data_IF_943112363656
#
_entry.id   IF_943112363656
#
_cell.length_a   1.000
_cell.length_b   1.000
_cell.length_c   1.000
_cell.angle_alpha   90.00
_cell.angle_beta   90.00
_cell.angle_gamma   90.00
#
_symmetry.space_group_name_H-M   'P 1'
#
loop_
_entity.id
_entity.type
_entity.pdbx_description
1 polymer ?
#
# COMPACT_ATOMS: atom_id res chain seq x y z
N UNK A 1 -33.73 -17.81 -11.09
CA UNK A 1 -32.44 -16.83 -11.21
C UNK A 1 -32.78 -16.82 -9.54
N UNK A 2 -31.73 -16.77 -8.80
CA UNK A 2 -31.83 -16.65 -7.33
C UNK A 2 -30.72 -15.00 -7.99
N UNK A 3 -31.65 -13.82 -7.30
CA UNK A 3 -30.83 -13.11 -6.81
C UNK A 3 -30.40 -12.09 -5.25
N UNK A 4 -29.33 -11.75 -5.55
CA UNK A 4 -29.38 -10.97 -3.80
C UNK A 4 -28.72 -10.10 -3.68
N UNK A 5 -29.49 -9.50 -2.99
CA UNK A 5 -28.41 -8.11 -2.44
C UNK A 5 -27.10 -7.78 -1.47
N UNK A 6 -25.99 -7.80 -2.51
CA UNK A 6 -24.77 -7.57 -1.80
C UNK A 6 -25.02 -5.63 -1.40
N UNK A 7 -24.67 -5.68 -0.17
CA UNK A 7 -24.17 -4.63 0.81
C UNK A 7 -22.40 -4.35 0.48
N UNK A 8 -22.36 -2.97 0.17
CA UNK A 8 -20.79 -2.65 -0.28
C UNK A 8 -20.09 -1.49 1.30
N UNK A 9 -19.54 -2.10 2.27
CA UNK A 9 -19.35 -1.24 3.24
C UNK A 9 -18.69 -0.01 3.06
N UNK A 10 -18.99 0.84 2.42
CA UNK A 10 -18.55 2.06 1.65
C UNK A 10 -19.41 3.14 1.80
N UNK A 11 -18.98 4.33 1.74
CA UNK A 11 -19.72 5.58 1.80
C UNK A 11 -20.29 5.88 0.54
N UNK A 12 -21.38 6.12 -0.34
CA UNK A 12 -21.52 6.64 -1.38
C UNK A 12 -21.01 7.58 -1.94
N UNK A 13 -19.99 8.57 -1.27
CA UNK A 13 -19.50 9.86 -1.70
C UNK A 13 -18.48 9.25 -2.72
N UNK A 14 -17.81 7.96 -1.62
CA UNK A 14 -16.86 7.21 -2.39
C UNK A 14 -16.40 6.47 -3.64
N UNK A 15 -17.58 5.82 -3.84
CA UNK A 15 -18.28 5.68 -5.19
C UNK A 15 -18.31 6.32 -6.19
N UNK A 16 -19.67 7.43 -5.72
CA UNK A 16 -19.60 8.84 -6.84
C UNK A 16 -18.06 9.43 -7.03
N UNK A 17 -17.41 9.76 -6.32
CA UNK A 17 -15.69 10.24 -6.75
C UNK A 17 -14.80 9.31 -7.35
N UNK A 18 -14.99 7.55 -7.18
CA UNK A 18 -14.33 6.70 -8.16
C UNK A 18 -14.56 6.85 -9.66
N UNK A 19 -15.83 7.01 -9.29
CA UNK A 19 -16.92 6.88 -10.93
C UNK A 19 -16.46 8.44 -11.56
N UNK A 20 -16.66 8.91 -10.59
CA UNK A 20 -15.90 10.79 -11.67
C UNK A 20 -14.46 10.69 -11.96
N UNK A 21 -13.45 10.43 -11.23
CA UNK A 21 -11.58 10.13 -11.68
C UNK A 21 -12.07 9.40 -12.80
N UNK A 22 -12.88 8.06 -12.84
CA UNK A 22 -12.93 7.01 -14.27
C UNK A 22 -13.72 8.03 -15.21
N UNK A 23 -14.71 8.59 -14.88
CA UNK A 23 -15.35 9.45 -15.88
C UNK A 23 -14.22 10.39 -17.09
N UNK A 24 -13.83 11.20 -15.76
CA UNK A 24 -12.24 12.15 -16.01
C UNK A 24 -11.66 11.67 -16.89
N UNK A 25 -10.87 10.48 -16.45
CA UNK A 25 -9.75 9.54 -17.18
C UNK A 25 -10.21 9.17 -18.30
N UNK A 26 -11.48 8.46 -18.72
CA UNK A 26 -12.43 8.36 -19.99
C UNK A 26 -12.51 9.06 -21.02
N UNK A 27 -12.56 11.00 -20.49
CA UNK A 27 -12.78 11.95 -21.21
C UNK A 27 -11.27 12.82 -21.93
N UNK A 28 -9.95 12.40 -20.84
CA UNK A 28 -8.88 12.75 -21.18
C UNK A 28 -8.53 11.83 -22.17
N UNK A 29 -8.96 10.39 -22.41
CA UNK A 29 -8.47 9.70 -23.22
C UNK A 29 -9.83 9.44 -24.50
N UNK A 30 -10.28 10.51 -24.60
CA UNK A 30 -11.06 10.45 -26.14
C UNK A 30 -11.99 8.76 -25.72
N UNK A 31 -12.70 8.21 -24.93
CA UNK A 31 -13.26 6.90 -25.11
C UNK A 31 -14.52 7.29 -24.90
N UNK A 32 -15.61 7.01 -25.57
CA UNK A 32 -16.84 7.17 -26.07
C UNK A 32 -17.55 6.58 -25.39
N UNK A 33 -18.89 6.44 -24.68
CA UNK A 33 -19.74 5.77 -24.00
C UNK A 33 -20.15 4.42 -24.70
N UNK A 34 -20.15 4.13 -26.37
CA UNK A 34 -20.69 3.29 -26.55
C UNK A 34 -19.29 2.24 -27.25
N UNK A 35 -18.41 2.77 -26.71
CA UNK A 35 -16.67 1.83 -26.62
C UNK A 35 -16.53 1.18 -25.35
N UNK A 36 -17.59 1.02 -24.42
CA UNK A 36 -17.42 0.77 -23.10
C UNK A 36 -18.52 -0.18 -22.75
N UNK A 37 -18.55 -1.37 -22.34
CA UNK A 37 -19.37 -2.13 -21.98
C UNK A 37 -20.18 -2.01 -20.86
N UNK A 38 -19.47 -1.14 -19.77
CA UNK A 38 -20.16 -0.86 -18.32
C UNK A 38 -20.01 0.57 -18.52
N UNK A 39 -20.94 1.78 -17.63
CA UNK A 39 -20.60 2.75 -17.18
C UNK A 39 -19.43 3.01 -16.23
N UNK A 40 -19.18 4.05 -15.61
CA UNK A 40 -18.22 4.51 -14.91
C UNK A 40 -18.70 4.24 -13.37
N UNK A 41 -19.58 3.84 -13.03
CA UNK A 41 -20.58 3.71 -11.84
C UNK A 41 -20.28 2.31 -11.90
N UNK A 42 -20.75 1.37 -12.68
CA UNK A 42 -20.94 0.47 -12.65
C UNK A 42 -18.73 -0.85 -12.41
N UNK A 43 -18.24 0.19 -12.76
CA UNK A 43 -16.66 -0.24 -13.07
C UNK A 43 -16.21 0.59 -11.27
N UNK A 44 -16.54 1.67 -10.84
CA UNK A 44 -16.18 1.70 -9.48
C UNK A 44 -16.84 0.74 -8.71
N UNK A 45 -18.11 0.46 -8.64
CA UNK A 45 -18.29 -0.63 -7.96
C UNK A 45 -17.93 -2.07 -7.73
N UNK A 46 -17.53 -2.50 -9.12
CA UNK A 46 -16.29 -3.77 -9.67
C UNK A 46 -14.93 -3.72 -8.86
N UNK A 47 -14.70 -2.57 -9.05
CA UNK A 47 -13.26 -2.34 -8.52
C UNK A 47 -13.60 -1.57 -6.85
N UNK A 48 -14.11 -1.14 -6.16
CA UNK A 48 -14.41 -1.33 -4.45
C UNK A 48 -15.01 -2.94 -4.46
N UNK A 49 -15.93 -3.86 -4.58
CA UNK A 49 -16.13 -5.11 -4.49
C UNK A 49 -14.85 -5.61 -4.34
N UNK A 50 -13.84 -5.63 -5.30
CA UNK A 50 -12.80 -6.46 -5.28
C UNK A 50 -11.87 -6.04 -4.45
N UNK A 51 -11.75 -4.49 -3.75
CA UNK A 51 -10.79 -4.17 -3.24
C UNK A 51 -11.02 -4.55 -1.67
N UNK A 52 -12.56 -4.63 -1.39
CA UNK A 52 -12.86 -4.58 0.07
C UNK A 52 -13.21 -6.04 0.53
N UNK A 53 -13.69 -6.65 -0.63
CA UNK A 53 -14.28 -7.80 -0.10
C UNK A 53 -13.52 -9.25 -1.11
N UNK A 54 -12.41 -9.04 -1.58
CA UNK A 54 -11.54 -9.70 -2.56
C UNK A 54 -12.38 -10.38 -2.96
N UNK A 55 -13.82 -9.84 -4.10
CA UNK A 55 -14.78 -10.81 -4.38
C UNK A 55 -14.10 -11.48 -5.93
N UNK A 56 -14.30 -12.01 -6.29
CA UNK A 56 -13.01 -12.88 -7.56
C UNK A 56 -13.63 -12.13 -8.88
N UNK A 57 -12.97 -11.28 -9.84
CA UNK A 57 -13.17 -11.51 -11.11
C UNK A 57 -13.90 -11.45 -11.80
N UNK A 58 -13.90 -13.43 -12.17
CA UNK A 58 -15.01 -13.88 -12.55
C UNK A 58 -16.22 -13.75 -12.30
N UNK A 59 -16.77 -13.77 -10.83
CA UNK A 59 -18.00 -13.69 -10.34
C UNK A 59 -18.19 -12.07 -10.58
N UNK A 60 -17.42 -10.82 -10.31
CA UNK A 60 -17.47 -9.66 -10.69
C UNK A 60 -18.03 -9.15 -12.12
N UNK A 61 -17.66 -9.88 -12.86
CA UNK A 61 -17.90 -10.44 -14.19
C UNK A 61 -19.33 -10.39 -14.60
N UNK A 62 -19.54 -11.74 -14.11
CA UNK A 62 -20.77 -12.39 -14.40
C UNK A 62 -22.17 -11.54 -13.40
N UNK A 63 -21.54 -11.21 -12.50
CA UNK A 63 -22.30 -9.84 -11.59
C UNK A 63 -22.90 -8.68 -12.53
N UNK A 64 -22.18 -8.26 -13.45
CA UNK A 64 -22.30 -7.16 -13.86
C UNK A 64 -22.46 -7.38 -15.85
N UNK A 65 -22.69 -8.58 -16.12
CA UNK A 65 -22.47 -9.14 -17.69
C UNK A 65 -21.53 -8.70 -18.47
N UNK A 66 -20.72 -8.66 -17.60
CA UNK A 66 -19.33 -8.53 -18.61
C UNK A 66 -18.65 -9.84 -18.46
N UNK A 67 -17.72 -9.79 -19.94
CA UNK A 67 -16.64 -10.93 -20.22
C UNK A 67 -15.58 -10.76 -19.37
N UNK A 68 -14.72 -11.73 -18.64
CA UNK A 68 -14.00 -11.61 -17.23
C UNK A 68 -12.57 -10.79 -17.92
N UNK A 69 -12.15 -10.79 -19.67
CA UNK A 69 -11.12 -10.20 -20.17
C UNK A 69 -11.52 -8.91 -19.81
N UNK A 70 -12.54 -8.63 -20.10
CA UNK A 70 -13.15 -6.79 -20.02
C UNK A 70 -13.55 -6.47 -18.67
N UNK A 71 -13.59 -7.51 -17.58
CA UNK A 71 -13.91 -6.92 -15.77
C UNK A 71 -12.32 -6.82 -15.61
N UNK A 72 -11.08 -7.40 -16.07
CA UNK A 72 -10.07 -7.46 -15.47
C UNK A 72 -9.38 -5.98 -16.44
N UNK A 73 -9.60 -6.27 -17.41
CA UNK A 73 -9.51 -4.38 -17.69
C UNK A 73 -9.63 -3.48 -17.30
N UNK A 74 -11.02 -3.80 -16.53
CA UNK A 74 -11.65 -2.48 -15.78
C UNK A 74 -11.29 -2.55 -14.72
N UNK A 75 -10.88 -3.35 -13.71
CA UNK A 75 -10.26 -3.47 -12.43
C UNK A 75 -8.80 -2.83 -12.91
N UNK A 76 -7.92 -3.21 -13.95
CA UNK A 76 -6.86 -2.52 -13.96
C UNK A 76 -6.42 -1.39 -13.82
N UNK A 77 -7.44 -1.02 -14.77
CA UNK A 77 -7.96 0.63 -15.39
C UNK A 77 -8.17 1.20 -14.23
N UNK A 78 -8.87 0.97 -13.12
CA UNK A 78 -9.13 1.70 -11.71
C UNK A 78 -8.72 1.57 -11.17
N UNK A 79 -7.84 0.74 -10.64
CA UNK A 79 -6.85 0.63 -9.90
C UNK A 79 -5.69 1.73 -10.25
N UNK A 80 -5.26 1.83 -11.71
CA UNK A 80 -4.29 2.87 -12.01
C UNK A 80 -4.83 4.38 -11.87
N UNK A 81 -5.92 4.46 -12.07
CA UNK A 81 -6.73 6.12 -11.94
C UNK A 81 -6.56 6.46 -10.42
N UNK A 82 -7.04 5.32 -9.52
CA UNK A 82 -7.58 5.43 -8.16
C UNK A 82 -5.42 5.56 -7.47
N UNK A 83 -5.22 4.45 -7.79
CA UNK A 83 -3.69 4.54 -7.31
C UNK A 83 -2.82 5.86 -7.46
N UNK A 84 -3.07 7.02 -8.86
CA UNK A 84 -2.57 8.19 -9.13
C UNK A 84 -3.24 9.37 -8.41
N UNK A 85 -4.04 8.74 -7.77
CA UNK A 85 -4.59 10.28 -6.27
C UNK A 85 -3.57 10.03 -5.06
N UNK A 86 -2.61 9.19 -4.91
CA UNK A 86 -1.92 8.87 -4.11
C UNK A 86 -1.19 9.89 -3.51
N UNK A 87 -0.97 10.57 -2.61
CA UNK A 87 -0.19 11.40 -2.15
C UNK A 87 1.55 10.93 -2.48
N UNK A 88 1.97 12.06 -3.13
CA UNK A 88 3.38 11.68 -3.29
C UNK A 88 4.33 11.82 -1.71
N UNK A 89 5.13 11.18 -1.67
CA UNK A 89 6.13 11.21 -0.25
C UNK A 89 6.18 12.76 0.34
N UNK A 90 6.77 13.73 -0.63
CA UNK A 90 7.28 15.07 -0.10
C UNK A 90 5.99 15.87 0.04
N UNK A 91 4.86 15.58 -0.61
CA UNK A 91 4.22 16.28 -0.44
C UNK A 91 3.65 15.78 0.96
N UNK A 92 3.21 14.86 1.45
CA UNK A 92 3.00 14.12 2.63
C UNK A 92 4.05 14.96 3.79
N UNK A 93 5.01 14.74 3.73
CA UNK A 93 6.01 15.26 4.46
C UNK A 93 5.92 16.80 4.45
N UNK A 94 5.71 17.82 3.64
CA UNK A 94 5.20 19.03 3.60
C UNK A 94 4.10 19.30 4.35
N UNK A 95 3.50 18.37 4.32
CA UNK A 95 2.09 18.85 5.36
C UNK A 95 2.27 17.99 6.89
N UNK A 96 3.06 17.39 7.33
CA UNK A 96 3.22 17.25 8.54
C UNK A 96 4.16 18.08 8.98
N UNK A 97 5.06 18.76 8.07
CA UNK A 97 6.11 19.43 8.10
C UNK A 97 5.05 20.85 9.01
N UNK A 98 4.46 21.04 7.91
CA UNK A 98 3.09 22.92 8.17
C UNK A 98 2.26 22.00 9.30
N UNK A 99 1.80 21.21 9.98
CA UNK A 99 1.25 20.80 10.97
C UNK A 99 2.02 20.48 11.93
N UNK A 100 3.55 21.01 12.17
CA UNK A 100 4.49 20.84 13.35
C UNK A 100 4.46 18.99 14.18
N UNK A 101 4.02 18.16 13.14
CA UNK A 101 4.13 16.58 13.31
C UNK A 101 5.18 16.30 14.75
N UNK A 102 4.51 15.39 15.48
CA UNK A 102 6.33 15.26 16.04
C UNK A 102 7.02 14.19 15.72
N UNK A 103 6.24 13.26 14.90
CA UNK A 103 7.01 12.38 14.54
C UNK A 103 6.46 11.55 12.98
N UNK A 104 6.94 10.71 12.28
CA UNK A 104 6.28 10.14 11.69
C UNK A 104 6.75 8.60 11.74
N UNK A 105 6.13 7.61 11.48
CA UNK A 105 6.71 6.16 11.72
C UNK A 105 6.92 5.42 10.34
N UNK A 106 7.82 5.03 10.07
CA UNK A 106 8.50 4.19 9.11
C UNK A 106 8.33 2.56 9.06
N UNK A 107 7.72 1.46 8.74
CA UNK A 107 7.19 0.00 8.75
C UNK A 107 7.07 -0.30 7.12
N UNK A 108 7.91 -1.65 7.22
CA UNK A 108 7.78 -2.77 5.53
C UNK A 108 6.57 -3.78 6.26
N UNK A 109 5.74 -3.94 5.38
CA UNK A 109 4.67 -5.13 5.24
C UNK A 109 4.78 -5.98 4.10
N UNK A 110 4.99 -7.28 3.82
CA UNK A 110 5.05 -8.03 3.12
C UNK A 110 3.20 -8.09 3.09
N UNK A 111 3.27 -7.80 1.69
CA UNK A 111 1.40 -7.99 0.46
C UNK A 111 1.73 -9.58 -0.49
N UNK A 112 1.16 -10.21 1.10
CA UNK A 112 1.11 -12.01 0.04
C UNK A 112 0.43 -12.00 -1.58
N UNK A 113 1.41 -12.55 -2.62
CA UNK A 113 0.76 -12.88 -3.29
C UNK A 113 1.24 -14.94 -3.74
N UNK A 114 0.34 -15.59 -4.45
CA UNK A 114 0.73 -16.82 -5.21
C UNK A 114 1.91 -16.65 -6.04
N UNK A 115 3.16 -17.77 -5.49
CA UNK A 115 4.07 -18.12 -6.34
C UNK A 115 4.17 -17.59 -7.60
N UNK A 116 5.19 -17.02 -8.37
CA UNK A 116 5.50 -16.23 -9.34
C UNK A 116 6.40 -16.73 -10.51
N UNK A 117 7.61 -17.52 -9.78
CA UNK A 117 8.33 -18.96 -10.47
C UNK A 117 9.20 -17.71 -11.25
N UNK A 118 9.26 -15.91 -10.90
CA UNK A 118 10.46 -15.04 -11.13
C UNK A 118 11.49 -15.44 -10.77
N UNK A 119 12.94 -15.53 -10.94
CA UNK A 119 14.21 -15.98 -10.70
C UNK A 119 15.07 -14.59 -10.83
N UNK A 120 15.79 -14.23 -9.41
CA UNK A 120 16.55 -13.39 -9.87
C UNK A 120 17.67 -14.05 -10.73
N UNK A 121 18.16 -12.60 -11.33
CA UNK A 121 19.55 -13.26 -12.12
C UNK A 121 20.99 -12.40 -11.19
N UNK A 122 21.78 -12.61 -11.37
CA UNK A 122 22.87 -12.46 -10.52
C UNK A 122 23.76 -10.91 -11.78
N UNK A 123 25.19 -10.17 -11.48
CA UNK A 123 25.43 -9.28 -12.44
C UNK A 123 25.94 -9.76 -13.89
N UNK A 124 26.45 -11.46 -13.11
CA UNK A 124 26.96 -11.69 -14.57
C UNK A 124 26.09 -12.45 -15.69
N UNK A 125 24.63 -12.33 -15.19
CA UNK A 125 23.51 -13.02 -15.87
C UNK A 125 23.13 -14.17 -15.42
N UNK A 126 23.71 -14.59 -14.72
CA UNK A 126 23.25 -16.37 -13.91
C UNK A 126 22.34 -16.31 -13.12
N UNK A 127 21.12 -17.12 -13.61
CA UNK A 127 19.71 -17.22 -12.82
C UNK A 127 20.12 -18.16 -11.35
N UNK A 128 20.10 -17.39 -10.85
CA UNK A 128 19.94 -17.64 -9.31
C UNK A 128 18.39 -18.77 -8.97
N UNK A 129 18.61 -19.56 -8.37
CA UNK A 129 18.16 -20.94 -7.82
C UNK A 129 16.34 -20.68 -7.41
N UNK A 130 16.13 -19.06 -6.90
CA UNK A 130 15.05 -18.80 -6.06
C UNK A 130 14.27 -17.67 -6.60
N UNK A 131 13.28 -17.91 -6.04
CA UNK A 131 11.82 -17.30 -6.51
C UNK A 131 11.79 -15.10 -5.68
N UNK A 132 12.64 -14.17 -6.44
CA UNK A 132 12.38 -13.50 -5.98
C UNK A 132 11.36 -12.90 -5.04
N UNK A 133 10.04 -12.94 -5.51
CA UNK A 133 8.71 -12.81 -5.05
C UNK A 133 8.63 -13.25 -3.46
N UNK A 134 9.89 -14.77 -3.26
CA UNK A 134 9.48 -15.33 -2.02
C UNK A 134 10.73 -14.54 -0.71
N UNK A 135 9.95 -13.97 0.10
CA UNK A 135 10.35 -13.51 1.76
C UNK A 135 11.03 -14.61 2.48
N UNK A 136 12.49 -14.33 2.86
CA UNK A 136 13.03 -15.68 3.84
C UNK A 136 12.09 -15.30 5.00
N UNK A 137 11.92 -13.76 5.40
CA UNK A 137 11.71 -13.59 6.77
C UNK A 137 10.21 -13.75 7.03
N UNK A 138 9.26 -13.71 5.73
CA UNK A 138 8.11 -14.08 6.23
C UNK A 138 7.23 -15.41 5.64
N UNK A 139 8.61 -16.48 5.62
CA UNK A 139 7.99 -17.91 4.88
C UNK A 139 6.80 -17.88 4.15
N UNK A 140 6.62 -16.46 2.60
CA UNK A 140 6.32 -16.39 2.14
C UNK A 140 6.17 -15.42 0.93
N UNK A 141 5.36 -15.98 -0.44
CA UNK A 141 5.90 -15.08 -1.58
C UNK A 141 4.47 -13.34 -1.30
N UNK A 142 5.12 -12.77 -1.93
CA UNK A 142 4.68 -11.55 -1.63
C UNK A 142 5.70 -10.15 -1.88
N UNK A 143 5.63 -8.80 -1.83
CA UNK A 143 5.68 -7.70 -2.36
C UNK A 143 6.39 -7.02 -1.22
N UNK A 144 7.36 -6.53 -0.78
CA UNK A 144 7.42 -5.22 0.18
C UNK A 144 7.17 -3.95 -0.41
N UNK A 145 6.46 -3.50 0.54
CA UNK A 145 5.90 -2.16 0.54
C UNK A 145 6.28 -1.43 2.00
N UNK A 146 6.72 -0.45 1.32
CA UNK A 146 6.69 0.53 2.42
C UNK A 146 5.61 1.60 2.95
N UNK A 147 5.77 1.64 4.63
CA UNK A 147 4.29 2.78 4.63
C UNK A 147 4.95 3.43 5.70
N UNK A 148 4.17 4.66 5.79
CA UNK A 148 4.82 5.48 6.48
C UNK A 148 3.26 6.22 6.87
N UNK A 149 3.42 6.19 8.50
CA UNK A 149 2.15 6.72 9.24
C UNK A 149 2.61 7.95 9.90
N UNK A 150 1.62 8.55 10.06
CA UNK A 150 1.29 10.14 11.13
C UNK A 150 1.50 9.54 12.45
N UNK A 151 1.76 10.40 13.45
CA UNK A 151 1.85 9.63 15.06
C UNK A 151 0.84 9.24 15.29
N UNK A 152 -0.58 9.59 15.10
CA UNK A 152 -1.71 8.68 15.26
C UNK A 152 -1.59 7.38 14.78
N UNK A 153 -0.49 6.89 14.37
CA UNK A 153 -0.75 5.86 13.29
C UNK A 153 -1.50 5.30 12.35
N UNK A 154 -2.41 6.48 11.95
CA UNK A 154 -2.99 6.34 10.29
C UNK A 154 -1.79 6.35 9.31
N UNK A 155 -1.83 5.40 8.38
CA UNK A 155 -1.00 5.80 6.91
C UNK A 155 -1.59 6.75 5.78
N UNK A 156 -0.54 7.36 5.83
CA UNK A 156 -0.17 8.39 5.20
C UNK A 156 0.47 8.15 3.64
N UNK A 157 1.19 7.49 3.81
CA UNK A 157 1.74 7.08 2.36
C UNK A 157 2.78 5.99 2.12
N UNK A 158 2.64 4.98 0.97
CA UNK A 158 3.28 4.02 0.83
C UNK A 158 4.21 3.89 -0.60
N UNK A 159 5.05 2.70 -0.34
CA UNK A 159 6.00 3.25 -1.45
C UNK A 159 5.76 2.26 -2.44
N UNK A 160 6.25 2.31 -3.90
CA UNK A 160 6.25 0.96 -4.93
C UNK A 160 6.38 -0.10 -3.85
N UNK A 161 6.28 -1.13 -5.13
CA UNK A 161 6.48 -2.67 -4.21
C UNK A 161 8.10 -2.98 -5.02
N UNK A 162 8.54 -3.61 -3.86
CA UNK A 162 10.28 -4.65 -4.13
C UNK A 162 9.86 -6.20 -4.17
N UNK A 163 10.27 -6.47 -4.58
CA UNK A 163 10.46 -8.31 -4.19
C UNK A 163 10.22 -8.51 -2.93
N UNK A 164 9.85 -9.34 -2.50
CA UNK A 164 9.59 -9.84 -1.38
C UNK A 164 10.92 -10.48 -0.38
N UNK A 165 11.79 -10.96 -1.34
CA UNK A 165 13.25 -11.16 -1.47
C UNK A 165 13.90 -9.63 -0.76
N UNK A 166 13.77 -8.72 -0.91
CA UNK A 166 14.31 -7.51 -0.68
C UNK A 166 14.23 -7.22 0.56
N UNK A 167 15.07 -6.58 1.31
CA UNK A 167 15.00 -6.39 3.16
C UNK A 167 14.54 -5.20 3.36
N UNK A 168 13.74 -4.78 4.10
CA UNK A 168 12.98 -3.43 4.21
C UNK A 168 13.97 -2.42 4.64
N UNK A 169 15.15 -2.36 5.08
CA UNK A 169 16.15 -1.23 5.20
C UNK A 169 16.37 -0.65 3.53
N UNK A 170 16.23 -2.15 2.78
CA UNK A 170 17.13 -1.81 0.96
C UNK A 170 15.74 -0.88 0.48
N UNK A 171 14.41 -1.58 0.72
CA UNK A 171 13.33 -0.73 -0.01
C UNK A 171 13.39 0.64 0.72
N UNK A 172 14.16 0.66 2.51
CA UNK A 172 13.38 2.12 2.60
C UNK A 172 14.85 3.51 1.79
N UNK A 173 15.43 2.55 1.75
CA UNK A 173 16.77 3.52 1.07
C UNK A 173 16.32 3.52 -0.48
N UNK A 174 15.66 3.31 -1.54
CA UNK A 174 15.05 3.38 -2.89
C UNK A 174 14.09 4.39 -2.56
N UNK A 175 13.18 4.33 -1.80
CA UNK A 175 12.04 5.07 -1.95
C UNK A 175 11.70 6.02 -0.62
N UNK A 176 11.96 5.77 0.30
CA UNK A 176 11.86 6.79 1.57
C UNK A 176 12.78 7.62 2.19
N UNK A 177 14.33 7.00 2.45
CA UNK A 177 14.89 7.81 3.06
C UNK A 177 15.53 8.98 2.48
N UNK A 178 15.76 8.95 0.92
CA UNK A 178 16.05 10.36 0.32
C UNK A 178 15.42 11.65 0.80
N UNK A 179 14.33 11.69 0.88
CA UNK A 179 12.96 12.48 1.40
C UNK A 179 13.02 12.87 2.87
N UNK A 180 12.86 11.58 3.37
CA UNK A 180 12.82 11.46 5.20
C UNK A 180 13.86 12.26 6.13
N UNK A 181 15.14 11.85 4.94
CA UNK A 181 16.38 13.21 5.98
C UNK A 181 16.45 14.34 5.98
N UNK A 182 15.95 15.19 4.40
CA UNK A 182 15.73 16.32 4.91
C UNK A 182 14.47 16.64 5.44
N UNK A 183 13.72 15.60 5.69
CA UNK A 183 12.56 16.10 6.76
C UNK A 183 12.73 16.02 8.35
N UNK A 184 13.77 15.48 8.17
CA UNK A 184 14.58 15.20 9.78
C UNK A 184 15.28 16.20 10.12
N UNK A 185 16.09 16.86 9.19
CA UNK A 185 16.55 17.95 9.67
C UNK A 185 15.86 19.40 9.94
N UNK A 186 14.28 18.93 9.02
CA UNK A 186 13.64 20.54 9.30
C UNK A 186 13.09 20.14 11.08
N UNK A 187 13.29 18.83 11.78
CA UNK A 187 12.33 18.29 12.87
C UNK A 187 11.59 17.94 12.73
N UNK A 188 11.00 17.26 11.55
CA UNK A 188 10.61 16.00 11.96
C UNK A 188 11.14 14.46 12.16
N UNK A 189 11.34 13.90 12.83
CA UNK A 189 12.06 13.00 12.73
C UNK A 189 11.34 11.20 12.86
N UNK A 190 12.09 10.27 12.12
CA UNK A 190 11.06 9.24 11.57
C UNK A 190 11.51 7.93 13.26
N UNK A 191 10.49 7.20 13.00
CA UNK A 191 10.49 6.18 14.23
C UNK A 191 10.62 4.52 13.08
N UNK A 192 11.20 4.16 13.24
CA UNK A 192 11.12 2.89 12.74
C UNK A 192 11.65 1.67 13.20
N UNK A 193 11.14 0.43 13.53
CA UNK A 193 11.58 -1.33 14.04
C UNK A 193 13.07 -1.23 13.62
N UNK A 194 13.67 -2.05 14.64
CA UNK A 194 14.90 -2.78 14.68
C UNK A 194 15.37 -3.12 13.33
N UNK A 195 14.28 -3.59 12.35
CA UNK A 195 15.23 -3.88 10.62
C UNK A 195 15.31 -2.52 9.79
N UNK A 196 15.24 -1.54 10.38
CA UNK A 196 16.28 -0.03 10.16
C UNK A 196 16.89 -0.03 10.69
N UNK A 197 17.85 -1.10 11.30
CA UNK A 197 19.16 -0.47 12.19
C UNK A 197 20.69 0.26 11.14
N UNK A 198 21.11 1.29 11.40
CA UNK A 198 21.96 1.97 10.28
C UNK A 198 21.46 2.58 9.00
N UNK A 199 20.13 2.67 9.55
CA UNK A 199 19.13 3.91 8.67
C UNK A 199 19.91 5.19 8.29
N UNK A 200 20.61 5.59 9.61
CA UNK A 200 21.51 6.87 9.29
C UNK A 200 20.44 8.03 10.49
N UNK A 201 20.69 9.10 9.88
CA UNK A 201 20.69 10.32 10.84
C UNK A 201 18.99 10.61 10.78
N UNK A 202 18.47 10.99 11.99
CA UNK A 202 17.00 10.98 11.84
C UNK A 202 15.97 10.09 11.43
N UNK A 203 16.68 8.85 11.41
CA UNK A 203 15.74 7.38 11.48
C UNK A 203 16.24 7.14 12.92
N UNK A 204 15.05 6.64 13.87
CA UNK A 204 14.89 6.69 15.31
C UNK A 204 14.43 4.87 15.44
N UNK A 205 15.71 4.09 15.62
CA UNK A 205 15.34 2.62 15.93
C UNK A 205 16.02 2.17 17.07
N UNK A 206 15.45 1.10 17.83
CA UNK A 206 15.49 0.85 19.01
C UNK A 206 17.19 0.07 19.13
N UNK A 207 18.07 0.44 19.73
CA UNK A 207 19.28 -0.20 19.99
C UNK A 207 18.86 -1.79 20.19
N UNK A 208 20.28 -2.47 19.28
CA UNK A 208 20.04 -3.65 19.52
C UNK A 208 21.36 -4.10 20.36
N UNK A 209 20.94 -5.03 21.20
CA UNK A 209 22.14 -5.14 22.46
C UNK A 209 21.45 -6.40 23.21
N UNK A 210 22.69 -7.42 23.60
CA UNK A 210 22.70 -7.28 24.80
C UNK A 210 22.76 -6.89 26.15
N UNK A 211 22.59 -7.17 27.15
CA UNK A 211 22.74 -6.65 28.87
C UNK A 211 23.01 -4.69 28.65
N UNK A 212 22.13 -4.48 27.79
CA UNK A 212 21.68 -2.75 27.63
C UNK A 212 21.73 -2.03 29.22
N UNK A 213 22.17 -0.71 28.82
CA UNK A 213 22.08 -0.17 30.28
C UNK A 213 20.61 0.29 30.92
N UNK A 214 20.80 0.74 31.58
CA UNK A 214 19.53 1.23 32.08
C UNK A 214 18.93 2.52 31.27
N UNK A 215 19.30 3.28 30.92
CA UNK A 215 19.24 4.67 29.83
C UNK A 215 18.48 3.82 28.39
N UNK A 216 19.35 3.42 28.28
CA UNK A 216 19.18 2.11 27.23
C UNK A 216 18.30 1.18 26.43
N UNK A 217 17.75 0.91 27.62
CA UNK A 217 16.38 0.14 28.05
C UNK A 217 15.30 1.13 27.82
N UNK A 218 15.48 2.03 28.88
CA UNK A 218 14.52 3.06 29.10
C UNK A 218 13.62 3.82 27.06
N UNK A 219 14.91 3.86 27.10
CA UNK A 219 15.01 4.84 25.35
C UNK A 219 14.15 4.09 24.49
N UNK A 220 14.35 2.42 24.37
CA UNK A 220 14.09 1.39 23.84
C UNK A 220 12.24 1.54 23.93
N UNK A 221 11.96 1.26 25.19
CA UNK A 221 10.54 1.40 25.65
C UNK A 221 9.89 2.50 25.03
N UNK A 222 10.47 3.46 25.26
CA UNK A 222 9.65 5.03 24.74
C UNK A 222 9.37 4.99 23.32
N UNK A 223 10.50 4.83 22.70
CA UNK A 223 10.47 4.04 21.00
C UNK A 223 9.41 3.00 21.10
N UNK A 224 9.38 2.08 21.69
CA UNK A 224 8.08 1.18 20.83
C UNK A 224 6.90 1.93 21.49
N UNK A 225 6.82 2.46 22.76
CA UNK A 225 5.67 2.83 22.80
C UNK A 225 4.94 4.09 22.38
N UNK A 226 5.94 5.28 21.10
CA UNK A 226 5.66 5.98 20.28
C UNK A 226 5.44 5.49 18.79
N UNK A 227 5.68 4.02 18.41
CA UNK A 227 5.70 3.56 17.62
C UNK A 227 3.85 2.45 17.31
N UNK A 228 3.74 2.05 18.59
CA UNK A 228 2.38 1.01 18.86
C UNK A 228 1.75 1.58 18.13
N UNK A 229 1.41 2.93 17.67
CA UNK A 229 0.11 3.13 17.42
C UNK A 229 0.26 3.03 15.68
N UNK A 230 1.20 2.60 15.07
CA UNK A 230 1.30 2.50 13.46
C UNK A 230 1.49 1.28 13.54
N UNK A 231 1.04 0.14 13.91
CA UNK A 231 0.63 -1.22 14.00
C UNK A 231 -0.87 -1.56 13.59
N UNK A 232 -1.38 -0.03 13.76
CA UNK A 232 -2.96 -0.06 13.02
C UNK A 232 -2.98 0.12 11.68
N UNK A 233 -1.64 1.17 11.02
CA UNK A 233 -1.57 1.00 9.52
C UNK A 233 -2.06 -0.22 8.77
N UNK A 234 -0.87 -1.48 9.37
CA UNK A 234 -1.12 -2.75 8.71
C UNK A 234 -2.43 -3.15 8.62
N UNK A 235 -3.44 -2.68 10.06
CA UNK A 235 -4.99 -3.13 10.13
C UNK A 235 -5.48 -2.65 9.16
N UNK A 236 -5.86 -1.69 9.33
CA UNK A 236 -6.53 -0.47 8.00
C UNK A 236 -5.81 -0.80 7.05
N UNK A 237 -4.93 -1.03 6.49
CA UNK A 237 -4.68 -1.18 4.85
C UNK A 237 -5.53 -3.04 4.74
N UNK A 238 -4.59 -3.88 5.72
CA UNK A 238 -5.62 -5.29 5.62
C UNK A 238 -6.73 -5.71 5.87
N UNK A 239 -7.34 -4.51 6.14
CA UNK A 239 -9.06 -4.48 5.92
C UNK A 239 -9.50 -4.46 4.70
N UNK A 240 -8.79 -3.65 3.65
CA UNK A 240 -8.89 -4.02 2.42
C UNK A 240 -8.79 -5.46 2.10
N UNK A 241 -9.53 -6.68 2.12
CA UNK A 241 -9.48 -8.06 1.91
C UNK A 241 -8.14 -8.41 0.61
N UNK A 242 -8.68 -7.65 -0.65
CA UNK A 242 -7.42 -7.87 -1.64
C UNK A 242 -6.51 -7.54 -0.99
N UNK A 243 -5.87 -6.74 -0.09
CA UNK A 243 -4.38 -6.96 0.12
C UNK A 243 -4.02 -7.75 1.14
N UNK A 244 -4.53 -8.68 1.77
CA UNK A 244 -4.33 -10.41 2.24
C UNK A 244 -4.09 -10.65 1.46
N UNK A 245 -3.74 -11.27 0.44
CA UNK A 245 -3.76 -12.13 -0.99
C UNK A 245 -4.11 -11.42 -2.36
N UNK A 246 -2.97 -11.35 -2.85
CA UNK A 246 -2.89 -10.62 -3.86
C UNK A 246 -3.01 -11.78 -5.24
N UNK A 247 -3.97 -12.23 -6.00
CA UNK A 247 -3.85 -13.41 -7.38
C UNK A 247 -3.79 -12.38 -8.74
N UNK A 248 -3.63 -10.56 -8.33
CA UNK A 248 -2.83 -10.38 -9.91
C UNK A 248 -1.23 -10.33 -9.96
N UNK A 249 -1.04 -9.79 -10.55
CA UNK A 249 0.38 -9.91 -10.95
C UNK A 249 1.33 -9.26 -9.30
N UNK A 250 2.08 -9.25 -8.85
CA UNK A 250 2.83 -8.98 -7.93
C UNK A 250 3.49 -7.49 -8.32
N UNK A 251 3.55 -7.35 -9.17
CA UNK A 251 4.36 -5.38 -10.03
C UNK A 251 3.37 -4.74 -9.63
N UNK A 252 1.93 -5.56 -9.81
CA UNK A 252 0.82 -3.87 -9.15
C UNK A 252 0.65 -4.27 -7.85
N UNK A 253 1.07 -4.65 -6.61
CA UNK A 253 0.97 -4.77 -5.39
C UNK A 253 0.62 -3.29 -5.30
N UNK A 254 2.35 -2.15 -5.50
CA UNK A 254 2.24 -0.81 -5.31
C UNK A 254 0.98 0.11 -5.28
N UNK A 255 0.79 -0.04 -6.68
CA UNK A 255 -0.65 0.63 -6.97
C UNK A 255 -1.95 -0.10 -6.54
N UNK A 256 -2.18 -1.76 -6.20
CA UNK A 256 -3.42 -1.60 -5.24
C UNK A 256 -2.96 -0.98 -4.02
N UNK A 257 -2.31 -1.08 -3.27
CA UNK A 257 -1.65 -0.56 -2.04
C UNK A 257 -1.98 0.84 -2.09
N UNK A 258 -0.96 1.59 -2.97
CA UNK A 258 -1.65 3.05 -2.84
C UNK A 258 -3.27 3.32 -3.04
N UNK A 259 -3.61 2.49 -4.00
CA UNK A 259 -5.39 2.82 -3.78
C UNK A 259 -6.13 2.54 -3.28
N UNK A 260 -5.84 1.60 -1.78
CA UNK A 260 -6.72 1.27 -1.20
C UNK A 260 -5.63 1.67 0.02
N UNK A 261 -4.94 3.41 -0.19
CA UNK A 261 -4.50 4.22 0.95
C UNK A 261 -5.64 5.64 0.22
N UNK A 262 -5.90 5.58 -1.49
CA UNK A 262 -6.70 6.81 -1.08
C UNK A 262 -8.21 6.72 -0.72
N UNK A 263 -8.77 5.06 -1.02
CA UNK A 263 -10.05 4.89 -0.52
C UNK A 263 -9.76 4.70 1.39
N UNK A 264 -8.86 4.25 2.37
CA UNK A 264 -8.67 4.60 3.59
C UNK A 264 -8.70 6.17 4.38
N UNK A 265 -8.29 6.95 3.11
CA UNK A 265 -7.96 8.85 3.27
C UNK A 265 -9.49 9.00 3.65
N UNK A 266 -10.39 8.59 2.07
CA UNK A 266 -11.60 8.99 2.10
C UNK A 266 -12.92 8.77 3.17
N UNK A 267 -12.12 7.33 4.01
CA UNK A 267 -13.58 6.87 4.73
C UNK A 267 -12.70 7.15 6.62
N UNK A 268 -11.38 7.75 6.29
CA UNK A 268 -10.72 7.96 7.84
C UNK A 268 -12.09 8.73 8.69
N UNK A 269 -11.99 8.11 9.94
CA UNK A 269 -12.69 8.13 10.93
C UNK A 269 -14.29 7.63 10.78
N UNK A 270 -14.22 6.79 9.70
CA UNK A 270 -16.07 5.87 10.04
C UNK A 270 -15.37 4.52 10.14
N UNK A 271 -14.24 4.37 11.06
CA UNK A 271 -13.55 2.65 10.81
C UNK A 271 -13.97 2.57 12.34
#
# INVERSE_FOLDING_TARGET
VLSYRATLPVPLVVVRRVSAWLQHHRTVHDARPWQRAATCWTQAVLFLRWLINATPVHRLAADHGLSQATAYRYLHEAIDVVADRAPTLEDVLAGQLDTAAPFVCLDGTLIRTNRCSARSTSGNGAVKGYDIWYSGKHHAHGGNVQVLTDHTGFPIWTSPVEPGSTHDITTARTHAFPLLYPAAAKGLPTLADKGYAGAGIGIHTPIKGHNLDRGTRTTNRLLRALRAPAERANAILKHYRALRHITLDPARIGAIVAAALVIATMTRGRW
#
